data_IF_095964468548
#
_entry.id   IF_095964468548
#
_cell.length_a   1.000
_cell.length_b   1.000
_cell.length_c   1.000
_cell.angle_alpha   90.00
_cell.angle_beta   90.00
_cell.angle_gamma   90.00
#
_symmetry.space_group_name_H-M   'P 1'
#
loop_
_entity.id
_entity.type
_entity.pdbx_description
1 polymer ?
#
# COMPACT_ATOMS: atom_id res chain seq x y z
N UNK A 1 22.22 -3.88 -4.28
CA UNK A 1 20.69 -3.95 -3.24
C UNK A 1 20.47 -3.12 -2.03
N UNK A 2 19.70 -1.86 -2.00
CA UNK A 2 19.48 -1.14 -0.60
C UNK A 2 18.86 -2.15 0.25
N UNK A 3 19.71 -2.18 1.62
CA UNK A 3 19.30 -3.20 2.77
C UNK A 3 17.65 -3.08 3.38
N UNK A 4 17.13 -4.35 2.98
CA UNK A 4 15.77 -4.13 3.56
C UNK A 4 15.27 -4.50 5.04
N UNK A 5 14.40 -4.29 5.83
CA UNK A 5 14.12 -4.92 6.93
C UNK A 5 13.45 -5.98 6.92
N UNK A 6 13.28 -7.11 7.26
CA UNK A 6 12.47 -8.09 7.08
C UNK A 6 11.72 -8.69 8.66
N UNK A 7 10.73 -8.82 8.43
CA UNK A 7 10.31 -9.26 9.67
C UNK A 7 9.57 -10.83 9.37
N UNK A 8 9.07 -11.44 9.83
CA UNK A 8 8.93 -12.39 10.13
C UNK A 8 8.07 -13.51 10.84
N UNK A 9 6.69 -13.51 10.49
CA UNK A 9 5.85 -14.12 11.99
C UNK A 9 5.37 -15.71 11.54
N UNK A 10 6.40 -16.56 11.99
CA UNK A 10 6.08 -18.39 11.90
C UNK A 10 4.77 -18.76 11.71
N UNK A 11 4.44 -19.35 10.48
CA UNK A 11 3.12 -20.07 10.89
C UNK A 11 2.85 -20.81 9.64
N UNK A 12 1.70 -21.65 8.94
CA UNK A 12 2.04 -23.02 8.11
C UNK A 12 2.61 -22.55 7.13
N UNK A 13 3.70 -23.56 6.74
CA UNK A 13 4.55 -23.63 5.81
C UNK A 13 4.18 -23.31 4.26
N UNK A 14 3.43 -24.05 4.25
CA UNK A 14 2.59 -24.56 2.51
C UNK A 14 1.74 -23.17 2.52
N UNK A 15 1.57 -22.17 3.43
CA UNK A 15 1.02 -20.74 3.03
C UNK A 15 1.77 -19.80 2.95
N UNK A 16 2.58 -19.49 2.31
CA UNK A 16 3.77 -17.89 2.16
C UNK A 16 2.94 -16.88 2.41
N UNK A 17 3.08 -15.91 3.36
CA UNK A 17 2.11 -15.11 2.62
C UNK A 17 3.32 -13.60 2.92
N UNK A 18 3.10 -13.02 2.01
CA UNK A 18 4.21 -11.65 1.86
C UNK A 18 3.23 -10.27 1.92
N UNK A 19 3.38 -9.12 2.81
CA UNK A 19 2.51 -8.02 3.47
C UNK A 19 3.60 -6.74 3.07
N UNK A 20 2.55 -5.81 2.41
CA UNK A 20 3.30 -4.68 1.47
C UNK A 20 2.57 -3.47 2.75
N UNK A 21 2.99 -3.02 3.68
CA UNK A 21 2.44 -1.82 3.79
C UNK A 21 2.90 -0.49 3.18
N UNK A 22 1.30 0.72 4.16
CA UNK A 22 1.21 1.72 3.49
C UNK A 22 2.75 2.90 3.46
N UNK A 23 2.26 3.33 2.37
CA UNK A 23 3.68 5.23 2.89
C UNK A 23 3.70 5.62 4.39
N UNK A 24 4.82 5.63 4.23
CA UNK A 24 5.50 6.27 5.82
C UNK A 24 4.70 5.73 7.22
N UNK A 25 4.39 4.04 6.78
CA UNK A 25 4.41 3.14 8.20
C UNK A 25 5.88 2.20 8.20
N UNK A 26 6.13 0.76 8.63
CA UNK A 26 7.07 0.38 8.60
C UNK A 26 5.96 -1.36 8.70
N UNK A 27 6.56 -2.37 8.22
CA UNK A 27 6.06 -3.66 8.35
C UNK A 27 5.89 -4.09 9.39
N UNK A 28 6.40 -3.40 10.81
CA UNK A 28 5.77 -3.89 12.32
C UNK A 28 4.58 -3.70 12.37
N UNK A 29 3.82 -2.97 11.54
CA UNK A 29 2.39 -2.57 11.60
C UNK A 29 1.49 -3.67 11.48
N UNK A 30 2.08 -4.73 10.67
CA UNK A 30 1.24 -6.04 10.61
C UNK A 30 1.38 -6.78 11.74
N UNK A 31 2.20 -6.80 12.64
CA UNK A 31 2.03 -7.53 14.21
C UNK A 31 0.58 -7.59 14.44
N UNK A 32 -0.36 -7.13 14.39
CA UNK A 32 -1.73 -6.88 14.55
C UNK A 32 -2.42 -8.06 14.32
N UNK A 33 -2.37 -7.77 12.66
CA UNK A 33 -2.91 -9.03 11.61
C UNK A 33 -2.19 -10.11 11.59
N UNK A 34 -1.20 -10.18 11.71
CA UNK A 34 -0.12 -11.32 12.07
C UNK A 34 -0.53 -12.24 13.12
N UNK A 35 -0.98 -11.33 14.48
CA UNK A 35 -1.51 -12.15 15.74
C UNK A 35 -2.83 -12.85 15.32
N UNK A 36 -3.67 -12.16 14.82
CA UNK A 36 -4.97 -12.67 14.78
C UNK A 36 -5.00 -14.17 13.66
N UNK A 37 -4.09 -13.57 12.56
CA UNK A 37 -4.08 -14.91 11.47
C UNK A 37 -3.29 -16.29 12.53
N UNK A 38 -2.98 -16.45 13.90
CA UNK A 38 -3.12 -17.60 14.66
C UNK A 38 -1.89 -18.43 13.16
N UNK A 39 -1.30 -18.40 12.79
CA UNK A 39 -0.16 -19.16 11.94
C UNK A 39 -0.66 -19.84 11.06
N UNK A 40 -2.16 -19.14 10.65
CA UNK A 40 -2.52 -20.12 9.21
C UNK A 40 -1.65 -19.48 8.33
N UNK A 41 -0.84 -18.41 8.26
CA UNK A 41 -0.43 -18.51 7.39
C UNK A 41 0.95 -18.11 7.28
N UNK A 42 2.35 -18.23 7.34
CA UNK A 42 3.83 -18.04 7.62
C UNK A 42 4.02 -16.83 6.39
N UNK A 43 3.64 -15.45 7.28
CA UNK A 43 3.81 -14.35 7.43
C UNK A 43 4.96 -13.54 7.15
N UNK A 44 5.46 -12.91 5.98
CA UNK A 44 6.42 -12.06 6.00
C UNK A 44 6.13 -10.80 5.67
N UNK A 45 7.02 -9.54 6.32
CA UNK A 45 6.95 -8.19 5.36
C UNK A 45 7.76 -7.58 5.45
N UNK A 46 8.58 -6.36 4.69
CA UNK A 46 9.67 -5.92 4.91
C UNK A 46 8.84 -4.23 5.09
N UNK A 47 10.06 -3.57 5.46
CA UNK A 47 10.23 -1.96 5.64
C UNK A 47 10.47 -1.73 4.36
N UNK A 48 9.74 -1.05 3.70
CA UNK A 48 9.82 -0.17 2.26
C UNK A 48 10.98 1.05 1.96
N UNK A 49 11.68 0.77 1.28
CA UNK A 49 12.83 1.64 1.56
C UNK A 49 12.66 2.95 1.65
N UNK A 50 13.25 3.58 2.49
CA UNK A 50 13.06 4.89 3.16
C UNK A 50 12.07 4.76 4.30
N UNK A 51 12.09 3.42 4.72
CA UNK A 51 10.73 3.10 6.02
C UNK A 51 11.30 2.43 6.62
N UNK A 52 10.69 2.55 8.07
CA UNK A 52 11.19 2.00 9.46
C UNK A 52 12.77 1.56 9.62
N UNK A 53 12.81 0.19 9.85
CA UNK A 53 14.76 0.00 9.48
C UNK A 53 15.33 -0.17 8.13
N UNK A 54 14.55 -0.25 7.46
CA UNK A 54 15.44 0.04 5.87
C UNK A 54 16.09 1.06 6.00
N UNK A 55 17.19 1.06 5.17
CA UNK A 55 18.11 1.91 4.04
C UNK A 55 17.32 3.06 3.80
N UNK A 56 17.61 4.29 3.67
CA UNK A 56 17.07 5.29 2.86
C UNK A 56 16.94 5.09 1.69
N UNK A 57 15.94 5.62 0.65
CA UNK A 57 15.42 5.85 -0.67
C UNK A 57 16.30 6.50 -1.07
N UNK A 58 17.34 6.59 -1.80
CA UNK A 58 17.96 7.23 -2.83
C UNK A 58 17.79 6.92 -4.46
N UNK A 59 17.04 7.03 -5.13
CA UNK A 59 16.86 7.09 -6.99
C UNK A 59 18.38 7.55 -7.61
N UNK A 60 18.58 6.27 -8.23
CA UNK A 60 20.01 6.46 -9.19
C UNK A 60 19.16 7.28 -10.44
N UNK A 61 20.03 8.19 -10.94
CA UNK A 61 19.88 8.88 -11.99
C UNK A 61 19.00 8.74 -13.22
N UNK A 62 19.38 7.61 -13.36
CA UNK A 62 19.19 6.31 -14.41
C UNK A 62 17.68 4.84 -13.90
N UNK A 63 17.74 5.04 -12.61
CA UNK A 63 17.37 4.25 -11.67
C UNK A 63 15.42 3.90 -11.59
N UNK A 64 15.41 3.43 -11.68
CA UNK A 64 13.42 2.96 -11.83
C UNK A 64 13.07 3.44 -10.90
N UNK A 65 12.07 4.39 -10.61
CA UNK A 65 10.79 5.24 -9.96
C UNK A 65 10.72 4.11 -8.46
N UNK A 66 10.14 4.96 -7.39
CA UNK A 66 10.11 4.35 -6.25
C UNK A 66 8.85 2.91 -6.34
N UNK A 67 7.86 3.45 -6.66
CA UNK A 67 7.07 1.78 -7.00
C UNK A 67 7.65 0.72 -7.71
N UNK A 68 8.66 0.99 -8.73
CA UNK A 68 9.09 0.28 -9.94
C UNK A 68 10.33 -0.43 -8.88
N UNK A 69 11.04 0.01 -7.59
CA UNK A 69 11.87 -0.34 -7.19
C UNK A 69 11.56 -1.11 -6.12
N UNK A 70 10.39 -0.91 -5.26
CA UNK A 70 9.21 -1.67 -4.47
C UNK A 70 8.75 -2.71 -4.97
N UNK A 71 8.33 -2.84 -6.24
CA UNK A 71 7.86 -3.97 -7.05
C UNK A 71 8.80 -4.93 -7.39
N UNK A 72 10.09 -4.34 -7.78
CA UNK A 72 11.20 -5.70 -7.61
C UNK A 72 11.57 -6.21 -6.87
N UNK A 73 11.81 -5.37 -5.28
CA UNK A 73 12.40 -5.72 -3.82
C UNK A 73 11.14 -6.88 -3.54
N UNK A 74 9.97 -6.50 -3.73
CA UNK A 74 8.89 -7.23 -3.29
C UNK A 74 8.77 -8.94 -4.07
N UNK A 75 8.84 -8.36 -5.91
CA UNK A 75 9.31 -9.93 -6.38
C UNK A 75 10.39 -10.86 -5.86
N UNK A 76 11.52 -10.05 -5.62
CA UNK A 76 12.94 -11.00 -5.07
C UNK A 76 12.41 -11.98 -3.79
N UNK A 77 11.19 -11.56 -3.38
CA UNK A 77 10.74 -12.47 -1.81
C UNK A 77 9.66 -14.13 -2.52
N UNK A 78 9.58 -13.74 -3.88
CA UNK A 78 8.06 -14.78 -4.01
C UNK A 78 9.31 -15.81 -5.21
N UNK A 79 9.20 -16.83 -4.51
CA UNK A 79 10.35 -18.27 -4.59
C UNK A 79 8.79 -18.99 -5.16
N UNK A 80 7.87 -19.16 -4.96
CA UNK A 80 6.65 -20.02 -4.90
C UNK A 80 5.10 -19.21 -4.82
N UNK A 81 4.12 -19.75 -4.95
CA UNK A 81 2.87 -18.91 -4.75
C UNK A 81 2.78 -18.57 -3.45
N UNK A 82 2.08 -17.35 -3.30
CA UNK A 82 2.04 -17.04 -2.15
C UNK A 82 0.64 -15.89 -2.04
N UNK A 83 -0.10 -15.98 -0.40
CA UNK A 83 -1.09 -15.42 -0.15
C UNK A 83 -0.48 -13.84 -0.50
N UNK A 84 -0.50 -12.68 -1.03
CA UNK A 84 -0.05 -11.61 -1.02
C UNK A 84 -1.46 -10.33 -0.43
N UNK A 85 -0.52 -9.66 0.63
CA UNK A 85 -1.57 -8.42 1.09
C UNK A 85 -0.54 -7.42 1.21
N UNK A 86 -1.62 -6.02 0.41
CA UNK A 86 -1.10 -5.50 0.07
C UNK A 86 -1.80 -3.89 0.33
N UNK A 87 -1.29 -2.50 1.66
CA UNK A 87 -2.10 -1.77 1.81
C UNK A 87 -2.11 -0.56 0.99
N UNK A 88 -2.78 0.28 0.70
CA UNK A 88 -2.21 1.68 0.28
C UNK A 88 -1.56 1.69 -0.93
N UNK A 89 -0.59 2.25 -0.56
CA UNK A 89 0.67 2.01 -1.90
C UNK A 89 1.26 0.53 -2.30
N UNK A 90 1.15 -0.16 -0.86
CA UNK A 90 1.52 -1.59 -0.70
C UNK A 90 0.29 -2.25 -1.51
N UNK A 91 -0.36 -1.99 -1.39
CA UNK A 91 -1.99 -2.89 -2.20
C UNK A 91 -1.48 -2.37 -3.79
N UNK A 92 -1.53 -1.12 -4.16
CA UNK A 92 -1.06 -0.83 -5.22
C UNK A 92 -0.19 -1.90 -5.85
N UNK A 93 1.40 -1.80 -5.14
CA UNK A 93 2.53 -2.81 -5.87
C UNK A 93 2.02 -4.18 -6.04
N UNK A 94 1.03 -4.96 -4.76
CA UNK A 94 0.73 -6.33 -4.85
C UNK A 94 -0.04 -6.52 -5.94
N UNK A 95 -1.05 -5.26 -6.17
CA UNK A 95 -1.86 -5.43 -7.78
C UNK A 95 -1.10 -5.51 -8.74
N UNK A 96 -0.16 -4.95 -8.90
CA UNK A 96 1.00 -4.90 -10.12
C UNK A 96 1.66 -6.12 -10.05
N UNK A 97 2.25 -6.59 -8.82
CA UNK A 97 2.86 -8.17 -9.03
C UNK A 97 2.12 -9.44 -9.47
N UNK A 98 0.48 -9.19 -9.31
CA UNK A 98 -0.62 -9.81 -9.43
C UNK A 98 -0.89 -9.57 -11.09
N UNK A 99 -0.15 -8.41 -11.92
CA UNK A 99 -0.72 -8.37 -13.07
C UNK A 99 0.22 -9.06 -14.13
N UNK A 100 1.58 -8.78 -13.17
CA UNK A 100 3.11 -9.36 -14.02
C UNK A 100 3.06 -10.52 -14.21
N UNK A 101 2.73 -11.04 -12.74
CA UNK A 101 2.72 -12.94 -12.69
C UNK A 101 1.97 -13.35 -11.97
N UNK A 102 0.70 -13.19 -12.50
CA UNK A 102 -0.66 -14.35 -12.01
C UNK A 102 -0.45 -15.49 -11.21
N UNK A 103 0.39 -16.04 -11.75
CA UNK A 103 0.79 -17.86 -11.23
C UNK A 103 1.54 -17.46 -10.21
N UNK A 104 1.94 -16.32 -10.06
CA UNK A 104 2.62 -16.24 -8.35
C UNK A 104 2.31 -15.94 -7.18
N UNK A 105 0.55 -15.62 -7.52
CA UNK A 105 -0.12 -15.26 -6.60
C UNK A 105 -1.23 -16.55 -6.59
N UNK A 106 -0.99 -17.06 -5.42
CA UNK A 106 -1.99 -17.67 -4.28
C UNK A 106 -3.65 -16.97 -3.94
N UNK A 107 -3.47 -15.71 -3.69
CA UNK A 107 -4.53 -15.21 -3.33
C UNK A 107 -4.28 -13.85 -3.41
N UNK A 108 -5.34 -12.26 -3.37
CA UNK A 108 -4.40 -11.19 -3.34
C UNK A 108 -5.57 -10.51 -2.39
N UNK A 109 -5.22 -9.94 -1.02
CA UNK A 109 -6.03 -9.13 -0.34
C UNK A 109 -5.14 -7.56 -0.56
N UNK A 110 -5.93 -6.89 -0.89
CA UNK A 110 -6.37 -5.55 -1.64
C UNK A 110 -6.96 -5.11 -0.19
N UNK A 111 -6.18 -4.46 0.74
CA UNK A 111 -6.73 -3.00 1.42
C UNK A 111 -6.34 -1.78 1.14
N UNK A 112 -7.54 -0.96 1.07
CA UNK A 112 -7.73 0.23 0.47
C UNK A 112 -6.28 0.56 -0.67
N UNK A 113 -6.63 0.26 -1.56
CA UNK A 113 -5.50 0.10 -2.52
C UNK A 113 -5.79 1.44 -3.45
N UNK A 114 -4.31 2.15 -3.33
CA UNK A 114 -4.53 4.37 -4.04
C UNK A 114 -4.39 4.15 -5.50
N UNK A 115 -4.49 3.32 -6.53
CA UNK A 115 -4.47 3.20 -7.62
C UNK A 115 -5.80 4.39 -8.50
N UNK A 116 -5.00 5.76 -8.06
CA UNK A 116 -5.88 6.31 -8.52
C UNK A 116 -6.12 6.83 -9.94
N UNK A 117 -5.45 6.10 -10.93
CA UNK A 117 -5.40 6.37 -12.71
C UNK A 117 -7.07 5.27 -12.37
N UNK A 118 -7.49 4.41 -11.84
CA UNK A 118 -8.55 3.35 -11.62
C UNK A 118 -9.93 4.45 -11.35
N UNK A 119 -9.90 5.34 -10.86
CA UNK A 119 -10.89 6.11 -10.37
C UNK A 119 -10.63 7.71 -10.53
N UNK A 120 -11.07 8.24 -11.51
CA UNK A 120 -10.57 9.75 -11.71
C UNK A 120 -11.37 10.51 -10.71
N UNK A 121 -10.83 11.10 -9.84
CA UNK A 121 -10.93 12.48 -8.82
C UNK A 121 -11.05 13.97 -8.80
N UNK A 122 -11.32 14.40 -9.51
CA UNK A 122 -10.66 15.89 -9.25
C UNK A 122 -10.14 16.51 -8.14
N UNK A 123 -10.96 16.37 -7.05
CA UNK A 123 -10.48 17.00 -5.58
C UNK A 123 -9.13 16.11 -5.30
N UNK A 124 -9.65 14.33 -5.38
CA UNK A 124 -7.85 13.76 -4.66
C UNK A 124 -6.57 14.59 -5.71
N UNK A 125 -6.57 15.13 -7.17
CA UNK A 125 -5.69 15.35 -8.04
C UNK A 125 -5.55 16.82 -7.35
N UNK A 126 -6.17 17.42 -6.90
CA UNK A 126 -6.24 18.64 -6.60
C UNK A 126 -5.47 18.93 -5.43
N UNK A 127 -5.70 17.91 -4.45
CA UNK A 127 -5.16 17.44 -3.09
C UNK A 127 -3.46 16.95 -3.31
N UNK A 128 -3.10 16.22 -4.29
CA UNK A 128 -1.86 16.22 -4.61
C UNK A 128 -1.16 17.17 -5.19
N UNK A 129 -1.86 18.05 -6.24
CA UNK A 129 -1.28 19.17 -6.75
C UNK A 129 -0.77 20.28 -5.48
N UNK A 130 -1.53 20.37 -4.87
CA UNK A 130 -1.41 21.13 -3.34
C UNK A 130 -0.25 20.61 -3.01
N UNK A 131 -0.04 19.30 -1.95
CA UNK A 131 0.78 18.71 -1.50
C UNK A 131 2.26 18.94 -2.11
N UNK A 132 2.42 18.67 -3.70
CA UNK A 132 3.28 18.96 -4.77
C UNK A 132 4.21 20.41 -4.11
N UNK A 133 3.01 21.21 -4.16
CA UNK A 133 3.71 22.68 -4.30
C UNK A 133 4.40 22.98 -3.23
N UNK A 134 3.63 22.27 -1.49
CA UNK A 134 3.96 22.55 -0.54
C UNK A 134 5.22 21.73 -0.11
N UNK A 135 5.71 20.94 -0.96
CA UNK A 135 6.98 20.29 -0.83
C UNK A 135 7.81 20.31 -1.46
N UNK A 136 8.01 21.08 -2.53
CA UNK A 136 8.45 22.35 -3.61
C UNK A 136 8.82 23.39 -2.73
N UNK A 137 8.11 23.64 -1.85
CA UNK A 137 8.73 25.59 -1.30
C UNK A 137 9.12 24.49 0.20
N UNK A 138 9.12 23.72 0.22
CA UNK A 138 10.00 23.44 1.83
C UNK A 138 8.83 23.81 2.73
N UNK A 139 7.51 23.42 2.42
CA UNK A 139 6.88 23.69 3.69
C UNK A 139 6.40 21.76 4.32
N UNK A 140 6.90 21.14 4.33
CA UNK A 140 6.73 19.84 4.69
C UNK A 140 6.00 19.43 5.85
N UNK A 141 5.74 20.31 6.91
CA UNK A 141 5.01 20.16 7.98
C UNK A 141 3.93 20.39 7.83
N UNK A 142 3.10 21.41 6.23
CA UNK A 142 2.22 21.82 6.27
C UNK A 142 1.79 20.34 5.22
N UNK A 143 2.64 19.75 4.00
CA UNK A 143 2.07 18.63 3.58
C UNK A 143 1.97 17.56 4.24
N UNK A 144 2.84 17.68 5.45
CA UNK A 144 2.10 15.90 6.43
C UNK A 144 0.78 16.17 7.17
N UNK A 145 0.55 17.67 7.50
CA UNK A 145 -1.15 18.28 7.93
C UNK A 145 -1.71 17.63 7.29
N UNK A 146 -1.76 18.27 6.09
CA UNK A 146 -2.55 17.88 4.29
C UNK A 146 -2.75 16.25 4.51
N UNK A 147 -1.67 15.39 4.32
CA UNK A 147 -1.67 13.96 4.10
C UNK A 147 -2.36 13.68 5.26
N UNK A 148 -2.12 13.89 6.48
CA UNK A 148 -2.55 12.80 7.87
C UNK A 148 -3.89 13.55 8.10
N UNK A 149 -4.86 14.68 7.90
CA UNK A 149 -6.46 14.75 7.49
C UNK A 149 -6.97 14.25 7.06
N UNK A 150 -6.37 13.72 5.72
CA UNK A 150 -7.50 12.43 5.04
C UNK A 150 -7.31 11.25 4.86
N UNK A 151 -5.47 10.63 5.53
CA UNK A 151 -4.96 9.30 5.52
C UNK A 151 -4.87 9.15 6.74
N UNK A 152 -4.50 9.83 7.84
CA UNK A 152 -4.02 9.45 9.01
C UNK A 152 -5.25 8.42 9.89
N UNK A 153 -4.75 8.14 11.31
CA UNK A 153 -5.41 7.40 12.14
C UNK A 153 -5.87 8.28 12.76
N UNK A 154 -4.81 9.61 13.23
CA UNK A 154 -4.99 11.02 13.98
C UNK A 154 -4.29 11.77 13.27
N UNK A 155 -4.63 13.08 13.87
CA UNK A 155 -4.09 14.64 13.16
C UNK A 155 -2.87 14.57 13.90
N UNK A 156 -1.95 15.07 12.39
CA UNK A 156 -0.22 15.11 12.24
C UNK A 156 -0.02 15.98 13.74
N UNK A 157 -0.74 17.19 14.55
CA UNK A 157 -0.10 17.47 15.57
C UNK A 157 -0.83 16.99 16.64
N UNK A 158 -1.04 15.78 16.86
CA UNK A 158 -1.74 14.87 17.91
C UNK A 158 -0.25 13.64 17.98
N UNK A 159 0.62 13.60 17.09
CA UNK A 159 1.57 12.97 16.83
C UNK A 159 2.38 13.23 18.27
N UNK A 160 3.30 12.15 18.30
CA UNK A 160 4.61 12.41 19.53
C UNK A 160 5.94 13.26 18.21
N UNK A 161 6.31 14.17 18.61
CA UNK A 161 7.49 14.84 17.83
C UNK A 161 8.38 14.30 17.13
N UNK A 162 8.64 12.93 17.75
CA UNK A 162 9.62 12.18 16.77
C UNK A 162 8.87 11.46 15.66
N UNK A 163 7.46 11.35 15.86
CA UNK A 163 6.59 10.87 14.59
C UNK A 163 6.41 11.74 13.31
N UNK A 164 6.39 13.03 14.43
CA UNK A 164 6.40 14.31 13.37
C UNK A 164 7.18 14.39 12.29
N UNK A 165 8.49 14.14 13.34
CA UNK A 165 9.81 14.34 12.33
C UNK A 165 9.93 13.69 11.57
N UNK A 166 10.10 12.11 11.53
CA UNK A 166 9.87 11.30 10.55
C UNK A 166 9.02 11.21 9.47
N UNK A 167 7.24 12.03 9.46
CA UNK A 167 6.48 12.35 8.73
C UNK A 167 7.38 13.24 7.88
N UNK A 168 8.03 14.29 8.15
CA UNK A 168 8.37 15.63 7.05
C UNK A 168 9.67 15.01 6.64
N UNK A 169 10.75 13.95 7.30
CA UNK A 169 11.53 13.98 6.84
C UNK A 169 11.41 12.60 5.53
N UNK A 170 9.94 12.54 5.20
CA UNK A 170 9.66 11.40 4.16
C UNK A 170 8.60 12.09 3.51
N UNK A 171 7.78 12.76 3.74
CA UNK A 171 6.54 13.43 3.00
C UNK A 171 7.02 13.54 1.29
N UNK A 172 8.05 13.68 0.83
CA UNK A 172 8.18 13.61 -0.19
C UNK A 172 8.43 12.76 -0.93
N UNK A 173 8.22 11.46 -0.46
CA UNK A 173 8.40 10.16 -1.40
C UNK A 173 6.44 10.15 -1.54
N UNK A 174 5.61 10.90 -0.99
CA UNK A 174 4.18 11.02 -1.57
C UNK A 174 3.98 11.85 -2.90
N UNK A 175 5.11 12.82 -3.12
CA UNK A 175 5.07 13.48 -4.04
C UNK A 175 5.82 11.86 -5.55
N UNK A 176 6.46 11.70 -4.99
CA UNK A 176 7.44 10.93 -5.95
C UNK A 176 6.92 9.96 -6.53
N UNK A 177 5.31 9.52 -5.97
CA UNK A 177 4.78 8.27 -6.05
C UNK A 177 3.36 8.21 -7.15
N UNK A 178 3.16 9.86 -6.68
CA UNK A 178 1.64 10.60 -7.04
C UNK A 178 1.98 9.87 -8.63
N UNK A 179 3.14 10.44 -9.07
CA UNK A 179 2.58 10.01 -11.16
C UNK A 179 2.48 8.22 -11.37
N UNK A 180 3.04 7.23 -10.58
CA UNK A 180 2.66 5.87 -10.52
C UNK A 180 1.38 5.73 -10.70
N UNK A 181 0.70 6.27 -8.97
CA UNK A 181 -0.57 5.77 -9.08
C UNK A 181 -1.79 6.52 -9.69
N UNK A 182 -1.59 8.48 -9.79
CA UNK A 182 -2.51 8.92 -10.66
C UNK A 182 -2.56 8.50 -12.27
N UNK A 183 -1.54 8.47 -13.14
CA UNK A 183 -0.86 8.11 -14.86
C UNK A 183 -0.79 6.97 -14.51
N UNK A 184 -1.15 5.63 -13.92
CA UNK A 184 -0.39 4.40 -14.29
C UNK A 184 0.57 4.01 -15.10
N UNK A 185 1.77 4.47 -14.61
CA UNK A 185 2.80 4.82 -15.66
C UNK A 185 3.35 3.16 -15.42
N UNK A 186 3.52 2.20 -14.46
CA UNK A 186 3.32 0.86 -14.32
C UNK A 186 2.44 -0.01 -15.20
N UNK A 187 1.03 0.90 -16.19
CA UNK A 187 0.48 0.36 -16.83
C UNK A 187 -0.24 -1.34 -16.48
N UNK A 188 -0.95 -1.21 -14.93
CA UNK A 188 -1.49 -2.22 -14.21
C UNK A 188 -3.32 -2.27 -14.91
N UNK A 189 -3.69 -1.00 -15.41
CA UNK A 189 -4.97 -1.15 -15.68
C UNK A 189 -5.22 -1.23 -17.23
N UNK A 190 -4.14 -1.55 -18.16
CA UNK A 190 -4.05 -2.40 -19.15
C UNK A 190 -5.10 -3.34 -20.00
N UNK A 191 -5.77 -3.45 -21.00
CA UNK A 191 -6.64 -4.29 -21.31
C UNK A 191 -6.20 -5.63 -21.04
N UNK A 192 -7.01 -7.00 -20.21
CA UNK A 192 -6.33 -7.78 -20.28
C UNK A 192 -5.66 -7.90 -19.10
N UNK A 193 -4.87 -6.99 -18.20
CA UNK A 193 -4.02 -6.98 -17.41
C UNK A 193 -5.03 -7.42 -15.64
N UNK A 194 -5.86 -6.82 -15.27
CA UNK A 194 -6.85 -6.91 -14.32
C UNK A 194 -7.10 -8.68 -14.74
N UNK A 195 -7.92 -8.90 -15.97
CA UNK A 195 -8.74 -10.04 -16.02
C UNK A 195 -7.31 -11.27 -16.23
N UNK A 196 -6.50 -11.19 -15.83
CA UNK A 196 -5.31 -12.10 -15.83
C UNK A 196 -5.65 -12.32 -14.44
N UNK A 197 -5.90 -11.95 -13.71
CA UNK A 197 -5.89 -12.57 -12.48
C UNK A 197 -6.47 -13.88 -12.53
N UNK A 198 -5.95 -14.63 -11.90
CA UNK A 198 -6.91 -16.27 -11.81
C UNK A 198 -7.06 -16.47 -10.46
N UNK A 199 -6.34 -15.58 -9.33
CA UNK A 199 -6.29 -16.01 -7.82
C UNK A 199 -6.98 -15.18 -7.49
N UNK A 200 -8.09 -16.08 -6.44
CA UNK A 200 -9.16 -14.74 -5.42
C UNK A 200 -8.30 -13.60 -5.02
N UNK A 201 -9.08 -12.54 -5.08
CA UNK A 201 -9.24 -11.54 -4.55
C UNK A 201 -10.05 -10.91 -3.72
N UNK A 202 -9.53 -10.38 -2.59
CA UNK A 202 -10.34 -9.37 -1.70
C UNK A 202 -10.18 -7.90 -1.44
N UNK A 203 -11.01 -7.01 -1.96
CA UNK A 203 -10.67 -6.26 -1.42
C UNK A 203 -11.64 -5.31 -0.66
N UNK A 204 -10.67 -4.84 0.82
CA UNK A 204 -11.11 -4.88 2.12
C UNK A 204 -11.26 -2.98 2.01
N UNK A 205 -12.11 -2.38 2.17
CA UNK A 205 -12.21 -0.94 2.98
C UNK A 205 -12.66 -0.41 4.19
N UNK A 206 -12.78 0.57 4.70
CA UNK A 206 -13.14 0.99 5.71
C UNK A 206 -14.30 1.77 5.31
N UNK A 207 -15.51 2.21 6.10
CA UNK A 207 -16.99 2.37 5.57
C UNK A 207 -16.64 3.81 5.50
N UNK A 208 -15.83 4.56 6.66
CA UNK A 208 -15.79 5.82 6.75
C UNK A 208 -14.85 6.55 5.95
N UNK A 209 -13.75 5.79 5.01
CA UNK A 209 -12.59 6.28 4.51
C UNK A 209 -12.92 7.37 2.99
N UNK A 210 -12.53 7.55 2.51
CA UNK A 210 -12.59 9.01 1.30
C UNK A 210 -13.33 8.20 0.04
N UNK A 211 -14.03 9.26 -0.38
CA UNK A 211 -15.00 8.56 -1.59
C UNK A 211 -14.13 7.82 -3.01
N UNK A 212 -12.82 8.32 -2.79
CA UNK A 212 -11.78 8.20 -3.84
C UNK A 212 -11.94 6.64 -3.64
N UNK A 213 -11.59 6.18 -2.68
CA UNK A 213 -11.39 4.64 -2.02
C UNK A 213 -12.45 3.79 -2.93
N UNK A 214 -13.53 4.05 -1.97
CA UNK A 214 -14.52 3.15 -2.96
C UNK A 214 -14.28 3.07 -4.14
N UNK A 215 -14.63 4.35 -5.00
CA UNK A 215 -14.66 4.31 -6.21
C UNK A 215 -13.24 3.49 -6.68
N UNK A 216 -12.01 3.24 -6.01
CA UNK A 216 -11.13 2.58 -6.79
C UNK A 216 -11.47 1.19 -6.59
N UNK A 217 -12.14 0.90 -5.16
CA UNK A 217 -12.58 -0.74 -5.40
C UNK A 217 -12.92 -0.86 -6.09
N UNK A 218 -14.89 -0.03 -6.72
CA UNK A 218 -15.20 -0.57 -7.14
C UNK A 218 -14.73 -0.71 -8.78
N UNK A 219 -13.73 -0.05 -9.53
CA UNK A 219 -13.65 -0.22 -10.67
C UNK A 219 -12.38 -1.11 -10.95
N UNK A 220 -11.78 -1.38 -9.46
CA UNK A 220 -11.32 -2.90 -9.64
C UNK A 220 -11.61 -3.63 -9.91
N UNK A 221 -12.87 -4.06 -8.98
CA UNK A 221 -13.79 -5.18 -8.45
C UNK A 221 -14.64 -5.16 -10.27
N UNK A 222 -15.02 -4.50 -10.60
CA UNK A 222 -15.88 -4.44 -12.15
C UNK A 222 -14.83 -5.26 -13.06
N UNK A 223 -13.60 -4.84 -13.45
CA UNK A 223 -12.82 -6.14 -13.87
C UNK A 223 -11.61 -7.01 -13.51
N UNK A 224 -12.04 -7.80 -12.08
CA UNK A 224 -11.40 -8.68 -11.76
C UNK A 224 -12.36 -10.10 -11.77
N UNK A 225 -11.51 -11.18 -12.37
CA UNK A 225 -12.90 -11.90 -12.68
C UNK A 225 -13.32 -13.43 -11.19
N UNK A 226 -12.10 -12.92 -9.93
CA UNK A 226 -12.64 -13.61 -9.21
C UNK A 226 -12.24 -12.95 -7.59
N UNK A 227 -13.27 -12.21 -7.61
CA UNK A 227 -13.27 -10.72 -6.28
C UNK A 227 -14.21 -10.87 -5.01
N UNK A 228 -14.23 -10.61 -4.12
CA UNK A 228 -14.68 -10.29 -3.10
C UNK A 228 -14.37 -8.78 -2.31
N UNK A 229 -15.55 -8.46 -1.43
CA UNK A 229 -15.43 -7.23 -1.03
C UNK A 229 -15.89 -6.99 0.00
N UNK A 230 -15.48 -6.50 1.06
CA UNK A 230 -15.72 -6.36 2.71
C UNK A 230 -15.66 -4.77 2.75
N UNK A 231 -16.59 -4.03 3.39
CA UNK A 231 -16.58 -3.26 4.23
C UNK A 231 -16.16 -2.96 6.02
N UNK A 232 -15.60 -2.52 6.64
CA UNK A 232 -15.26 -2.20 7.91
C UNK A 232 -15.87 -1.01 8.71
N UNK A 233 -17.56 -1.50 9.18
CA UNK A 233 -18.08 -0.73 9.98
C UNK A 233 -16.86 0.48 10.69
N UNK A 234 -17.53 1.68 10.51
CA UNK A 234 -16.73 2.69 11.54
C UNK A 234 -15.23 3.02 11.34
N UNK A 235 -14.48 2.54 9.97
CA UNK A 235 -13.08 2.10 9.35
C UNK A 235 -13.24 3.38 8.67
N UNK A 236 -11.85 3.65 9.16
CA UNK A 236 -11.07 4.73 8.06
C UNK A 236 -9.81 3.93 7.09
N UNK A 237 -9.10 4.89 6.36
CA UNK A 237 -7.81 4.15 5.63
C UNK A 237 -6.77 3.80 6.35
N UNK A 238 -6.54 3.73 7.55
CA UNK A 238 -5.89 2.40 8.72
C UNK A 238 -6.54 1.65 9.24
N UNK A 239 -7.20 1.01 8.74
CA UNK A 239 -8.43 -0.16 9.17
C UNK A 239 -6.99 -1.31 9.68
N UNK A 240 -5.93 -1.36 8.53
CA UNK A 240 -5.15 -2.34 9.67
C UNK A 240 -4.66 -2.33 11.03
N UNK A 241 -4.38 -1.12 11.69
CA UNK A 241 -3.69 -0.86 12.95
C UNK A 241 -5.11 -0.43 13.67
N UNK A 242 -6.25 -0.07 13.27
CA UNK A 242 -7.56 0.42 14.51
C UNK A 242 -8.50 -0.71 14.32
N UNK A 243 -8.56 -1.09 13.20
CA UNK A 243 -9.29 -2.24 13.25
C UNK A 243 -8.84 -3.93 12.44
N UNK A 244 -8.23 -4.22 13.23
CA UNK A 244 -7.36 -4.99 12.84
C UNK A 244 -7.89 -6.60 13.09
N UNK A 245 -8.72 -6.79 13.91
CA UNK A 245 -9.65 -7.68 14.04
C UNK A 245 -10.93 -8.13 13.33
N UNK A 246 -11.07 -7.49 12.38
CA UNK A 246 -12.44 -6.98 11.56
C UNK A 246 -11.50 -7.40 10.33
N UNK A 247 -10.38 -6.53 9.94
CA UNK A 247 -9.59 -6.89 8.89
C UNK A 247 -8.82 -8.49 8.70
N UNK A 248 -8.49 -9.17 9.63
CA UNK A 248 -7.86 -10.67 9.55
C UNK A 248 -9.01 -11.20 9.95
N UNK A 249 -9.89 -11.18 10.08
CA UNK A 249 -11.53 -12.25 10.41
C UNK A 249 -11.99 -12.49 8.99
#
# INVERSE_FOLDING_TARGET
MSGVRMRHWPGNPERPGLALHCMLASGSYWAGIAGRLDGRIDLRAFDLPGHGQSDDWSPAPDGPDYHTAVTRIAASFIDRPVDLIGHSLGGTVALRLAVAAPEAIRSLTLIEPVLFAAARDDEQRALHEQMGELIAAGHSDQAARVFMAIWGAQGYDDLPPRMQQHMRDRISLIAENSPALSDDRANILRPGGLESITAPVLIISGQDSPPVVHAIAEALAARLPDVGRASVPGARHMLPITHADQVAG
#
